data_IF_566439238003
#
_entry.id   IF_566439238003
#
_cell.length_a   1.000
_cell.length_b   1.000
_cell.length_c   1.000
_cell.angle_alpha   90.00
_cell.angle_beta   90.00
_cell.angle_gamma   90.00
#
_symmetry.space_group_name_H-M   'P 1'
#
loop_
_entity.id
_entity.type
_entity.pdbx_description
1 polymer ?
2 non-polymer ?
3 non-polymer ?
4 non-polymer ?
5 water ?
#
# COMPACT_ATOMS: atom_id res chain seq x y z
N UNK A 23 12.11 -25.32 -8.45
CA UNK A 23 10.84 -24.67 -8.74
C UNK A 23 9.65 -25.51 -8.29
N UNK A 24 8.64 -24.86 -7.74
CA UNK A 24 7.40 -25.52 -7.37
C UNK A 24 6.42 -25.49 -8.54
N UNK A 25 5.21 -25.98 -8.30
CA UNK A 25 4.16 -25.87 -9.32
C UNK A 25 3.65 -24.44 -9.43
N UNK A 26 3.62 -23.71 -8.31
CA UNK A 26 3.12 -22.33 -8.34
C UNK A 26 4.01 -21.43 -9.19
N UNK A 27 5.33 -21.53 -9.00
CA UNK A 27 6.25 -20.67 -9.76
C UNK A 27 6.21 -21.00 -11.24
N UNK A 28 6.09 -22.29 -11.58
CA UNK A 28 6.07 -22.70 -12.97
C UNK A 28 4.87 -22.12 -13.71
N UNK A 29 3.68 -22.23 -13.11
CA UNK A 29 2.47 -21.75 -13.78
C UNK A 29 2.38 -20.23 -13.78
N UNK A 30 2.87 -19.58 -12.72
CA UNK A 30 2.87 -18.12 -12.71
C UNK A 30 3.85 -17.55 -13.73
N UNK A 31 5.03 -18.15 -13.84
CA UNK A 31 6.03 -17.64 -14.77
C UNK A 31 5.62 -17.86 -16.22
N UNK A 32 4.80 -18.88 -16.49
CA UNK A 32 4.38 -19.20 -17.85
C UNK A 32 3.08 -18.51 -18.25
N UNK A 33 2.39 -17.88 -17.31
CA UNK A 33 1.07 -17.32 -17.60
C UNK A 33 1.19 -15.99 -18.34
N UNK A 34 0.11 -15.63 -19.03
CA UNK A 34 0.00 -14.34 -19.68
C UNK A 34 -0.36 -13.29 -18.64
N UNK A 35 0.27 -12.13 -18.74
CA UNK A 35 0.00 -11.00 -17.84
C UNK A 35 -0.94 -10.05 -18.57
N UNK A 36 -2.22 -9.98 -18.21
CA UNK A 36 -3.14 -9.07 -18.90
C UNK A 36 -2.74 -7.61 -18.68
N UNK A 37 -3.31 -6.73 -19.50
CA UNK A 37 -2.98 -5.32 -19.44
C UNK A 37 -3.53 -4.70 -18.16
N UNK A 38 -3.07 -3.49 -17.87
CA UNK A 38 -3.52 -2.78 -16.67
C UNK A 38 -5.00 -2.45 -16.75
N UNK A 39 -5.50 -2.12 -17.94
CA UNK A 39 -6.91 -1.79 -18.08
C UNK A 39 -7.78 -3.03 -17.91
N UNK A 40 -7.35 -4.17 -18.45
CA UNK A 40 -8.11 -5.40 -18.28
C UNK A 40 -8.22 -5.77 -16.80
N UNK A 41 -7.13 -5.62 -16.05
CA UNK A 41 -7.10 -5.97 -14.64
C UNK A 41 -7.72 -4.90 -13.74
N UNK A 42 -8.08 -3.74 -14.28
CA UNK A 42 -8.75 -2.67 -13.56
C UNK A 42 -7.91 -2.13 -12.41
N UNK A 43 -6.58 -2.30 -12.45
CA UNK A 43 -5.74 -1.86 -11.34
C UNK A 43 -5.44 -0.37 -11.36
N UNK A 44 -5.91 0.37 -12.37
CA UNK A 44 -5.76 1.81 -12.40
C UNK A 44 -6.89 2.55 -11.68
N UNK A 45 -7.97 1.84 -11.36
CA UNK A 45 -9.12 2.44 -10.70
C UNK A 45 -8.91 2.49 -9.19
N UNK A 46 -9.27 3.64 -8.60
CA UNK A 46 -9.24 3.75 -7.14
C UNK A 46 -10.30 2.88 -6.47
N UNK A 47 -11.32 2.45 -7.21
CA UNK A 47 -12.39 1.60 -6.69
C UNK A 47 -12.08 0.12 -6.84
N UNK A 48 -10.83 -0.23 -7.16
CA UNK A 48 -10.45 -1.62 -7.39
C UNK A 48 -10.78 -2.48 -6.16
N UNK A 49 -11.19 -3.72 -6.43
CA UNK A 49 -11.49 -4.68 -5.38
C UNK A 49 -10.94 -6.05 -5.80
N UNK A 50 -10.55 -6.83 -4.81
CA UNK A 50 -9.87 -8.10 -5.03
C UNK A 50 -10.69 -9.32 -4.63
N UNK A 51 -11.95 -9.15 -4.22
CA UNK A 51 -12.70 -10.26 -3.65
C UNK A 51 -12.88 -11.40 -4.65
N UNK A 52 -12.96 -11.10 -5.94
CA UNK A 52 -13.20 -12.12 -6.95
C UNK A 52 -11.93 -12.68 -7.57
N UNK A 53 -10.76 -12.26 -7.10
CA UNK A 53 -9.49 -12.67 -7.67
C UNK A 53 -8.91 -13.84 -6.90
N UNK A 54 -8.29 -14.77 -7.62
CA UNK A 54 -7.55 -15.85 -6.97
C UNK A 54 -6.14 -15.37 -6.62
N UNK A 55 -5.42 -16.21 -5.87
CA UNK A 55 -4.04 -15.88 -5.51
C UNK A 55 -3.19 -15.68 -6.76
N UNK A 56 -3.30 -16.59 -7.73
CA UNK A 56 -2.55 -16.45 -8.97
C UNK A 56 -2.89 -15.14 -9.67
N UNK A 57 -4.15 -14.72 -9.61
CA UNK A 57 -4.57 -13.50 -10.30
C UNK A 57 -3.99 -12.26 -9.63
N UNK A 58 -3.89 -12.25 -8.30
CA UNK A 58 -3.26 -11.12 -7.62
C UNK A 58 -1.77 -11.06 -7.92
N UNK A 59 -1.13 -12.23 -8.10
CA UNK A 59 0.27 -12.25 -8.48
C UNK A 59 0.48 -11.68 -9.88
N UNK A 60 -0.45 -11.95 -10.79
CA UNK A 60 -0.37 -11.37 -12.13
C UNK A 60 -0.58 -9.87 -12.08
N UNK A 61 -1.53 -9.41 -11.26
CA UNK A 61 -1.72 -7.97 -11.10
C UNK A 61 -0.45 -7.31 -10.58
N UNK A 62 0.26 -7.98 -9.68
CA UNK A 62 1.48 -7.41 -9.12
C UNK A 62 2.58 -7.33 -10.18
N UNK A 63 2.68 -8.33 -11.06
CA UNK A 63 3.64 -8.27 -12.16
C UNK A 63 3.32 -7.10 -13.07
N UNK A 64 2.03 -6.88 -13.36
CA UNK A 64 1.63 -5.77 -14.22
C UNK A 64 1.96 -4.43 -13.59
N UNK A 65 1.87 -4.34 -12.26
CA UNK A 65 2.22 -3.09 -11.57
C UNK A 65 3.70 -2.77 -11.77
N UNK A 66 4.58 -3.76 -11.56
CA UNK A 66 6.00 -3.55 -11.81
C UNK A 66 6.28 -3.20 -13.26
N UNK A 67 5.55 -3.83 -14.19
CA UNK A 67 5.82 -3.63 -15.61
C UNK A 67 5.41 -2.24 -16.05
N UNK A 68 4.17 -1.84 -15.74
CA UNK A 68 3.66 -0.56 -16.23
C UNK A 68 4.29 0.64 -15.52
N UNK A 69 4.92 0.44 -14.38
CA UNK A 69 5.74 1.47 -13.76
C UNK A 69 7.17 1.47 -14.31
N UNK A 70 7.43 0.66 -15.34
CA UNK A 70 8.73 0.58 -16.01
C UNK A 70 9.84 0.09 -15.09
N UNK A 71 9.49 -0.63 -14.04
CA UNK A 71 10.49 -1.13 -13.10
C UNK A 71 11.22 -2.35 -13.64
N UNK A 72 10.53 -3.21 -14.39
CA UNK A 72 11.19 -4.35 -15.01
C UNK A 72 12.18 -3.89 -16.08
N UNK A 73 11.79 -2.87 -16.85
CA UNK A 73 12.67 -2.35 -17.89
C UNK A 73 13.87 -1.63 -17.30
N UNK A 74 13.63 -0.65 -16.43
CA UNK A 74 14.71 0.23 -16.01
C UNK A 74 15.70 -0.44 -15.05
N UNK A 75 15.35 -1.60 -14.49
CA UNK A 75 16.23 -2.25 -13.52
C UNK A 75 16.53 -3.70 -13.90
N UNK A 76 16.20 -4.12 -15.11
CA UNK A 76 16.63 -5.40 -15.68
C UNK A 76 16.26 -6.57 -14.77
N UNK A 77 14.99 -6.63 -14.40
CA UNK A 77 14.51 -7.74 -13.57
C UNK A 77 14.25 -8.96 -14.44
N UNK A 78 14.80 -10.10 -14.04
CA UNK A 78 14.47 -11.35 -14.69
C UNK A 78 13.05 -11.75 -14.32
N UNK A 79 12.31 -12.27 -15.30
CA UNK A 79 10.88 -12.55 -15.09
C UNK A 79 10.69 -13.58 -13.99
N UNK A 80 11.48 -14.66 -13.98
CA UNK A 80 11.31 -15.68 -12.97
C UNK A 80 11.80 -15.22 -11.60
N UNK A 81 12.70 -14.25 -11.54
CA UNK A 81 13.12 -13.71 -10.25
C UNK A 81 12.00 -12.87 -9.64
N UNK A 82 11.37 -12.02 -10.44
CA UNK A 82 10.24 -11.24 -9.95
C UNK A 82 9.09 -12.15 -9.53
N UNK A 83 8.81 -13.18 -10.34
CA UNK A 83 7.76 -14.14 -9.98
C UNK A 83 8.08 -14.85 -8.69
N UNK A 84 9.34 -15.27 -8.52
CA UNK A 84 9.74 -15.93 -7.28
C UNK A 84 9.64 -14.97 -6.10
N UNK A 85 10.03 -13.71 -6.30
CA UNK A 85 9.95 -12.72 -5.23
C UNK A 85 8.51 -12.48 -4.79
N UNK A 86 7.59 -12.38 -5.76
CA UNK A 86 6.19 -12.14 -5.44
C UNK A 86 5.62 -13.30 -4.65
N UNK A 87 5.94 -14.53 -5.06
CA UNK A 87 5.44 -15.70 -4.34
C UNK A 87 6.05 -15.80 -2.95
N UNK A 88 7.28 -15.33 -2.77
CA UNK A 88 7.89 -15.33 -1.45
C UNK A 88 7.21 -14.32 -0.53
N UNK A 89 6.94 -13.13 -1.04
CA UNK A 89 6.23 -12.12 -0.25
C UNK A 89 4.85 -12.61 0.13
N UNK A 90 4.12 -13.18 -0.84
CA UNK A 90 2.78 -13.67 -0.56
C UNK A 90 2.79 -14.77 0.49
N UNK A 91 3.75 -15.69 0.40
CA UNK A 91 3.80 -16.81 1.33
C UNK A 91 4.13 -16.37 2.75
N UNK A 92 4.85 -15.26 2.92
CA UNK A 92 5.24 -14.78 4.23
C UNK A 92 4.19 -13.88 4.88
N UNK A 93 2.98 -13.83 4.33
CA UNK A 93 1.82 -13.34 5.04
C UNK A 93 1.01 -14.53 5.53
N UNK A 94 0.27 -14.32 6.62
CA UNK A 94 -0.47 -15.39 7.26
C UNK A 94 -1.93 -15.31 6.84
N UNK A 95 -2.44 -16.41 6.26
CA UNK A 95 -3.83 -16.44 5.82
C UNK A 95 -4.80 -16.51 6.99
N UNK A 96 -4.35 -17.05 8.13
CA UNK A 96 -5.21 -17.14 9.31
C UNK A 96 -5.50 -15.80 9.96
N UNK A 97 -4.84 -14.73 9.52
CA UNK A 97 -5.11 -13.38 10.01
C UNK A 97 -6.12 -12.73 9.09
N UNK A 98 -7.22 -12.22 9.69
CA UNK A 98 -8.40 -11.86 8.91
C UNK A 98 -8.15 -10.68 7.98
N UNK A 99 -7.48 -9.64 8.47
CA UNK A 99 -7.26 -8.43 7.68
C UNK A 99 -5.80 -8.25 7.27
N UNK A 100 -4.86 -8.31 8.21
CA UNK A 100 -3.46 -8.07 7.92
C UNK A 100 -2.86 -9.34 7.28
N UNK A 101 -3.19 -9.53 6.01
CA UNK A 101 -2.73 -10.69 5.26
C UNK A 101 -2.26 -10.21 3.89
N UNK A 102 -2.02 -11.16 2.97
CA UNK A 102 -1.50 -10.81 1.66
C UNK A 102 -2.46 -9.90 0.90
N UNK A 103 -3.77 -10.12 1.05
CA UNK A 103 -4.73 -9.30 0.33
C UNK A 103 -4.68 -7.84 0.75
N UNK A 104 -4.39 -7.57 2.03
CA UNK A 104 -4.22 -6.18 2.46
C UNK A 104 -2.97 -5.57 1.86
N UNK A 105 -1.87 -6.33 1.84
CA UNK A 105 -0.64 -5.86 1.20
C UNK A 105 -0.86 -5.62 -0.28
N UNK A 106 -1.56 -6.55 -0.95
CA UNK A 106 -1.83 -6.39 -2.36
C UNK A 106 -2.69 -5.17 -2.64
N UNK A 107 -3.72 -4.95 -1.81
CA UNK A 107 -4.57 -3.77 -1.99
C UNK A 107 -3.79 -2.48 -1.74
N UNK A 108 -2.88 -2.51 -0.76
CA UNK A 108 -2.06 -1.32 -0.50
C UNK A 108 -1.19 -0.98 -1.70
N UNK A 109 -0.59 -1.99 -2.33
CA UNK A 109 0.24 -1.75 -3.50
C UNK A 109 -0.61 -1.30 -4.69
N UNK A 110 -1.79 -1.88 -4.85
CA UNK A 110 -2.68 -1.44 -5.93
C UNK A 110 -3.04 0.03 -5.78
N UNK A 111 -3.36 0.46 -4.56
CA UNK A 111 -3.67 1.88 -4.35
C UNK A 111 -2.45 2.76 -4.64
N UNK A 112 -1.25 2.26 -4.29
CA UNK A 112 -0.03 2.98 -4.65
C UNK A 112 0.11 3.09 -6.16
N UNK A 113 -0.17 2.01 -6.88
CA UNK A 113 -0.12 2.05 -8.34
C UNK A 113 -1.13 3.05 -8.89
N UNK A 114 -2.36 3.03 -8.37
CA UNK A 114 -3.39 3.93 -8.87
C UNK A 114 -3.06 5.39 -8.57
N UNK A 115 -2.50 5.65 -7.39
CA UNK A 115 -2.09 7.02 -7.06
C UNK A 115 -0.92 7.48 -7.92
N UNK A 116 -0.05 6.56 -8.32
CA UNK A 116 1.04 6.92 -9.21
C UNK A 116 0.52 7.15 -10.64
N UNK A 117 -0.33 6.26 -11.13
CA UNK A 117 -0.85 6.36 -12.48
C UNK A 117 -2.03 7.32 -12.56
N UNK A 118 -3.19 6.90 -12.07
CA UNK A 118 -4.39 7.72 -12.16
C UNK A 118 -4.24 9.01 -11.35
N UNK A 119 -3.57 8.93 -10.20
CA UNK A 119 -3.34 10.10 -9.38
C UNK A 119 -2.24 11.01 -9.87
N UNK A 120 -1.49 10.60 -10.89
CA UNK A 120 -0.46 11.43 -11.52
C UNK A 120 0.64 11.83 -10.55
N UNK A 121 0.90 10.98 -9.56
CA UNK A 121 2.01 11.22 -8.63
C UNK A 121 3.33 10.70 -9.19
N UNK A 122 3.28 9.77 -10.14
CA UNK A 122 4.49 9.17 -10.70
C UNK A 122 5.46 10.21 -11.22
N UNK A 123 4.95 11.27 -11.84
CA UNK A 123 5.82 12.28 -12.43
C UNK A 123 6.52 13.14 -11.39
N UNK A 124 6.03 13.15 -10.15
CA UNK A 124 6.66 13.91 -9.08
C UNK A 124 7.78 13.16 -8.39
N UNK A 125 8.00 11.89 -8.72
CA UNK A 125 8.96 11.05 -8.04
C UNK A 125 9.99 10.51 -9.02
N UNK A 126 11.08 9.98 -8.47
CA UNK A 126 12.13 9.35 -9.27
C UNK A 126 11.85 7.85 -9.39
N UNK A 127 12.59 7.20 -10.30
CA UNK A 127 12.42 5.77 -10.51
C UNK A 127 12.73 4.97 -9.26
N UNK A 128 13.79 5.36 -8.54
CA UNK A 128 14.16 4.64 -7.32
C UNK A 128 13.12 4.82 -6.24
N UNK A 129 12.50 6.00 -6.16
CA UNK A 129 11.45 6.21 -5.17
C UNK A 129 10.22 5.37 -5.50
N UNK A 130 9.86 5.29 -6.78
CA UNK A 130 8.73 4.47 -7.19
C UNK A 130 9.01 2.99 -6.94
N UNK A 131 10.22 2.53 -7.27
CA UNK A 131 10.58 1.15 -7.00
C UNK A 131 10.46 0.83 -5.52
N UNK A 132 10.95 1.73 -4.66
CA UNK A 132 10.94 1.47 -3.22
C UNK A 132 9.53 1.53 -2.65
N UNK A 133 8.71 2.46 -3.14
CA UNK A 133 7.34 2.57 -2.65
C UNK A 133 6.54 1.31 -2.96
N UNK A 134 6.69 0.76 -4.18
CA UNK A 134 5.94 -0.42 -4.55
C UNK A 134 6.38 -1.64 -3.73
N UNK A 135 7.69 -1.82 -3.55
CA UNK A 135 8.18 -2.91 -2.72
C UNK A 135 7.72 -2.73 -1.27
N UNK A 136 7.81 -1.50 -0.76
CA UNK A 136 7.42 -1.25 0.62
C UNK A 136 5.93 -1.50 0.83
N UNK A 137 5.10 -1.06 -0.12
CA UNK A 137 3.65 -1.29 0.00
C UNK A 137 3.33 -2.77 0.09
N UNK A 138 4.02 -3.58 -0.71
CA UNK A 138 3.77 -5.03 -0.70
C UNK A 138 4.33 -5.69 0.55
N UNK A 139 5.35 -5.09 1.16
CA UNK A 139 6.07 -5.73 2.25
C UNK A 139 5.78 -5.13 3.62
N UNK A 140 5.01 -4.04 3.69
CA UNK A 140 4.95 -3.24 4.91
C UNK A 140 4.31 -3.97 6.09
N UNK A 141 3.64 -5.10 5.88
CA UNK A 141 3.01 -5.84 6.97
C UNK A 141 3.44 -7.31 6.99
N UNK A 142 4.61 -7.62 6.44
CA UNK A 142 5.05 -9.00 6.34
C UNK A 142 5.08 -9.68 7.70
N UNK A 143 4.60 -10.94 7.73
CA UNK A 143 4.60 -11.78 8.91
C UNK A 143 3.70 -11.24 10.03
N UNK A 144 2.73 -10.40 9.69
CA UNK A 144 1.82 -9.87 10.70
C UNK A 144 1.01 -10.99 11.33
N UNK A 145 0.84 -10.93 12.65
CA UNK A 145 0.16 -11.97 13.40
C UNK A 145 -1.25 -11.57 13.83
N UNK A 146 -1.70 -10.38 13.49
CA UNK A 146 -2.96 -9.90 14.00
C UNK A 146 -2.76 -8.93 15.15
N UNK A 147 -3.65 -7.93 15.24
CA UNK A 147 -3.51 -6.87 16.22
C UNK A 147 -3.59 -7.41 17.65
N UNK A 148 -4.28 -8.53 17.85
CA UNK A 148 -4.39 -9.09 19.20
C UNK A 148 -3.17 -9.93 19.57
N UNK A 149 -2.63 -10.69 18.62
CA UNK A 149 -1.44 -11.51 18.86
C UNK A 149 -0.17 -10.69 18.67
N UNK A 165 10.38 3.07 19.50
CA UNK A 165 9.07 2.51 19.14
C UNK A 165 9.10 1.90 17.74
N UNK A 166 7.91 1.67 17.19
CA UNK A 166 7.76 1.04 15.87
C UNK A 166 8.45 -0.32 15.83
N UNK A 167 8.26 -1.10 16.89
CA UNK A 167 8.91 -2.40 17.00
C UNK A 167 8.45 -3.34 15.88
N UNK A 168 7.14 -3.35 15.60
CA UNK A 168 6.61 -4.26 14.59
C UNK A 168 7.11 -3.90 13.19
N UNK A 169 7.11 -2.60 12.86
CA UNK A 169 7.52 -2.18 11.52
C UNK A 169 8.98 -2.50 11.25
N UNK A 170 9.81 -2.56 12.30
CA UNK A 170 11.19 -3.01 12.10
C UNK A 170 11.25 -4.49 11.76
N UNK A 171 10.34 -5.28 12.35
CA UNK A 171 10.26 -6.69 11.99
C UNK A 171 9.76 -6.87 10.57
N UNK A 172 8.79 -6.05 10.15
CA UNK A 172 8.27 -6.13 8.79
C UNK A 172 9.37 -5.84 7.77
N UNK A 173 10.13 -4.77 8.00
CA UNK A 173 11.24 -4.45 7.09
C UNK A 173 12.31 -5.54 7.11
N UNK A 174 12.55 -6.15 8.27
CA UNK A 174 13.55 -7.21 8.36
C UNK A 174 13.12 -8.42 7.54
N UNK A 175 11.82 -8.74 7.55
CA UNK A 175 11.30 -9.78 6.66
C UNK A 175 11.47 -9.40 5.20
N UNK A 176 11.22 -8.12 4.87
CA UNK A 176 11.37 -7.66 3.50
C UNK A 176 12.81 -7.77 3.04
N UNK A 177 13.76 -7.41 3.90
CA UNK A 177 15.18 -7.47 3.53
C UNK A 177 15.63 -8.91 3.32
N UNK A 178 15.13 -9.84 4.14
CA UNK A 178 15.53 -11.23 4.00
C UNK A 178 15.05 -11.82 2.67
N UNK A 179 13.84 -11.46 2.25
CA UNK A 179 13.34 -11.93 0.97
C UNK A 179 14.13 -11.32 -0.18
N UNK A 180 14.45 -10.03 -0.07
CA UNK A 180 15.20 -9.36 -1.12
C UNK A 180 16.60 -9.94 -1.31
N UNK A 181 17.16 -10.57 -0.28
CA UNK A 181 18.49 -11.16 -0.37
C UNK A 181 18.46 -12.68 -0.56
N UNK A 182 17.28 -13.30 -0.54
CA UNK A 182 17.21 -14.74 -0.71
C UNK A 182 17.61 -15.14 -2.13
N UNK A 183 18.28 -16.28 -2.30
CA UNK A 183 18.68 -16.70 -3.65
C UNK A 183 17.48 -16.87 -4.57
N UNK A 184 17.61 -16.32 -5.78
CA UNK A 184 16.55 -16.37 -6.77
C UNK A 184 15.48 -15.31 -6.63
N UNK A 185 15.49 -14.53 -5.54
CA UNK A 185 14.47 -13.53 -5.29
C UNK A 185 15.01 -12.10 -5.36
N UNK A 186 16.24 -11.93 -5.83
CA UNK A 186 16.94 -10.64 -5.71
C UNK A 186 16.56 -9.75 -6.89
N UNK A 187 15.38 -9.14 -6.79
CA UNK A 187 14.88 -8.25 -7.82
C UNK A 187 15.64 -6.93 -7.90
N UNK A 188 16.51 -6.64 -6.92
CA UNK A 188 17.32 -5.43 -6.92
C UNK A 188 18.73 -5.67 -7.42
N UNK A 189 19.02 -6.87 -7.92
CA UNK A 189 20.39 -7.19 -8.34
C UNK A 189 20.87 -6.27 -9.46
N UNK A 190 19.96 -5.81 -10.31
CA UNK A 190 20.32 -4.93 -11.41
C UNK A 190 20.75 -3.54 -11.00
N UNK A 191 20.60 -3.19 -9.73
CA UNK A 191 20.97 -1.87 -9.24
C UNK A 191 22.44 -1.87 -8.81
N UNK A 192 23.08 -0.72 -8.99
CA UNK A 192 24.41 -0.52 -8.42
C UNK A 192 24.30 -0.35 -6.91
N UNK A 193 25.46 -0.41 -6.23
CA UNK A 193 25.47 -0.28 -4.78
C UNK A 193 24.90 1.07 -4.36
N UNK A 194 25.23 2.12 -5.11
CA UNK A 194 24.70 3.46 -4.79
C UNK A 194 23.18 3.46 -4.90
N UNK A 195 22.64 2.95 -6.01
CA UNK A 195 21.19 2.86 -6.14
C UNK A 195 20.62 1.89 -5.12
N UNK A 196 21.30 0.77 -4.86
CA UNK A 196 20.79 -0.23 -3.94
C UNK A 196 20.69 0.32 -2.52
N UNK A 197 21.75 0.98 -2.05
CA UNK A 197 21.72 1.57 -0.72
C UNK A 197 20.66 2.66 -0.62
N UNK A 198 20.50 3.46 -1.67
CA UNK A 198 19.47 4.49 -1.67
C UNK A 198 18.08 3.87 -1.62
N UNK A 199 17.86 2.79 -2.37
CA UNK A 199 16.55 2.16 -2.41
C UNK A 199 16.22 1.51 -1.07
N UNK A 200 17.19 0.85 -0.45
CA UNK A 200 16.94 0.18 0.84
C UNK A 200 16.54 1.18 1.91
N UNK A 201 17.14 2.38 1.89
CA UNK A 201 16.80 3.39 2.88
C UNK A 201 15.38 3.91 2.68
N UNK A 202 14.96 4.07 1.42
CA UNK A 202 13.59 4.52 1.16
C UNK A 202 12.59 3.44 1.54
N UNK A 203 12.89 2.18 1.23
CA UNK A 203 12.03 1.07 1.64
C UNK A 203 11.88 1.05 3.15
N UNK A 204 12.99 1.19 3.87
CA UNK A 204 12.96 1.11 5.33
C UNK A 204 12.15 2.26 5.91
N UNK A 205 12.40 3.49 5.42
CA UNK A 205 11.61 4.64 5.89
C UNK A 205 10.14 4.47 5.55
N UNK A 206 9.83 3.94 4.37
CA UNK A 206 8.45 3.79 3.96
C UNK A 206 7.71 2.76 4.81
N UNK A 207 8.37 1.66 5.15
CA UNK A 207 7.73 0.64 5.98
C UNK A 207 7.56 1.15 7.40
N UNK A 208 8.58 1.83 7.94
CA UNK A 208 8.46 2.42 9.27
C UNK A 208 7.37 3.50 9.30
N UNK A 209 7.12 4.15 8.16
CA UNK A 209 6.11 5.19 8.12
C UNK A 209 4.70 4.65 8.33
N UNK A 210 4.48 3.37 8.04
CA UNK A 210 3.15 2.77 8.23
C UNK A 210 2.81 2.54 9.70
N UNK A 211 3.69 2.92 10.62
CA UNK A 211 3.36 2.97 12.03
C UNK A 211 2.51 4.22 12.27
N UNK A 212 1.26 4.00 12.72
CA UNK A 212 0.33 5.12 12.88
C UNK A 212 0.82 6.12 13.91
N UNK A 213 1.61 5.68 14.89
CA UNK A 213 2.20 6.62 15.84
C UNK A 213 3.16 7.57 15.14
N UNK A 214 3.98 7.05 14.21
CA UNK A 214 4.86 7.92 13.45
C UNK A 214 4.06 8.86 12.55
N UNK A 215 2.94 8.38 11.99
CA UNK A 215 2.10 9.23 11.16
C UNK A 215 1.51 10.38 11.96
N UNK A 216 1.04 10.10 13.18
CA UNK A 216 0.45 11.13 14.01
C UNK A 216 1.50 12.14 14.45
N UNK A 217 2.74 11.69 14.66
CA UNK A 217 3.80 12.59 15.10
C UNK A 217 4.29 13.48 13.97
N UNK A 218 4.25 13.01 12.73
CA UNK A 218 4.83 13.74 11.61
C UNK A 218 3.82 14.47 10.74
N UNK A 219 2.53 14.14 10.84
CA UNK A 219 1.54 14.75 9.95
C UNK A 219 1.30 16.22 10.27
N UNK A 220 1.59 16.66 11.49
CA UNK A 220 1.41 18.07 11.83
C UNK A 220 2.26 18.98 10.97
N UNK A 221 3.52 18.59 10.72
CA UNK A 221 4.38 19.37 9.84
C UNK A 221 3.86 19.35 8.40
N UNK A 222 3.37 18.20 7.94
CA UNK A 222 2.88 18.10 6.57
C UNK A 222 1.67 18.99 6.34
N UNK A 223 0.75 19.04 7.30
CA UNK A 223 -0.42 19.90 7.19
C UNK A 223 -0.05 21.37 7.35
N UNK A 224 0.96 21.68 8.16
CA UNK A 224 1.43 23.06 8.27
C UNK A 224 1.88 23.60 6.92
N UNK A 225 2.76 22.86 6.24
CA UNK A 225 3.29 23.31 4.95
C UNK A 225 2.16 23.43 3.92
N UNK A 226 1.22 22.49 3.94
CA UNK A 226 0.16 22.49 2.93
C UNK A 226 -0.75 23.70 3.11
N UNK A 227 -1.17 23.98 4.34
CA UNK A 227 -2.08 25.09 4.57
C UNK A 227 -1.40 26.45 4.43
N UNK A 228 -0.08 26.49 4.45
CA UNK A 228 0.67 27.73 4.27
C UNK A 228 1.17 27.90 2.83
N UNK A 229 0.70 27.06 1.90
CA UNK A 229 1.15 27.09 0.50
C UNK A 229 2.67 26.97 0.42
N UNK A 230 3.27 26.32 1.41
CA UNK A 230 4.72 26.22 1.54
C UNK A 230 5.28 24.88 1.09
N UNK A 231 4.42 23.93 0.73
CA UNK A 231 4.89 22.58 0.42
C UNK A 231 5.64 22.57 -0.91
N UNK A 232 6.82 21.97 -0.90
CA UNK A 232 7.66 21.86 -2.09
C UNK A 232 8.34 20.50 -2.10
N UNK A 233 8.17 19.76 -3.19
CA UNK A 233 8.72 18.41 -3.30
C UNK A 233 10.19 18.40 -3.69
N UNK A 234 10.75 19.53 -4.12
CA UNK A 234 12.18 19.59 -4.40
C UNK A 234 13.03 19.53 -3.14
N UNK A 235 12.46 19.91 -2.00
CA UNK A 235 13.16 19.80 -0.72
C UNK A 235 13.28 18.32 -0.35
N UNK A 236 14.48 17.81 -0.08
CA UNK A 236 14.61 16.40 0.30
C UNK A 236 13.88 16.05 1.57
N UNK A 237 13.77 16.98 2.52
CA UNK A 237 13.07 16.69 3.77
C UNK A 237 11.57 16.60 3.55
N UNK A 238 10.99 17.52 2.76
CA UNK A 238 9.57 17.46 2.49
C UNK A 238 9.22 16.31 1.55
N UNK A 239 10.14 15.95 0.65
CA UNK A 239 9.91 14.79 -0.22
C UNK A 239 9.79 13.51 0.61
N UNK A 240 10.72 13.31 1.54
CA UNK A 240 10.66 12.13 2.41
C UNK A 240 9.42 12.15 3.28
N UNK A 241 9.00 13.33 3.72
CA UNK A 241 7.75 13.44 4.49
C UNK A 241 6.55 13.05 3.63
N UNK A 242 6.55 13.47 2.37
CA UNK A 242 5.45 13.12 1.47
C UNK A 242 5.39 11.62 1.23
N UNK A 243 6.55 10.97 1.06
CA UNK A 243 6.56 9.52 0.88
C UNK A 243 5.97 8.81 2.09
N UNK A 244 6.21 9.36 3.29
CA UNK A 244 5.65 8.78 4.50
C UNK A 244 4.13 8.92 4.51
N UNK A 245 3.63 10.11 4.19
CA UNK A 245 2.18 10.32 4.15
C UNK A 245 1.53 9.48 3.06
N UNK A 246 2.21 9.33 1.92
CA UNK A 246 1.65 8.54 0.82
C UNK A 246 1.54 7.07 1.20
N UNK A 247 2.49 6.56 1.99
CA UNK A 247 2.41 5.18 2.45
C UNK A 247 1.19 4.98 3.34
N UNK A 248 0.91 5.92 4.23
CA UNK A 248 -0.25 5.81 5.10
C UNK A 248 -1.55 5.91 4.32
N UNK A 249 -1.60 6.82 3.34
CA UNK A 249 -2.81 6.97 2.53
C UNK A 249 -3.16 5.68 1.81
N UNK A 250 -2.15 4.96 1.30
CA UNK A 250 -2.41 3.68 0.67
C UNK A 250 -2.70 2.61 1.72
N UNK A 251 -2.02 2.67 2.86
CA UNK A 251 -2.22 1.69 3.92
C UNK A 251 -3.67 1.67 4.41
N UNK A 252 -4.33 2.82 4.43
CA UNK A 252 -5.69 2.95 4.93
C UNK A 252 -6.72 3.02 3.83
N UNK A 253 -6.34 2.75 2.57
CA UNK A 253 -7.18 3.08 1.43
C UNK A 253 -8.49 2.30 1.39
N UNK A 254 -8.60 1.22 2.17
CA UNK A 254 -9.88 0.51 2.23
C UNK A 254 -10.99 1.43 2.71
N UNK A 255 -10.65 2.44 3.51
CA UNK A 255 -11.63 3.40 4.00
C UNK A 255 -12.21 4.28 2.89
N UNK A 256 -11.64 4.24 1.69
CA UNK A 256 -12.08 5.06 0.57
C UNK A 256 -12.89 4.27 -0.45
N UNK A 257 -13.03 2.97 -0.28
CA UNK A 257 -13.61 2.10 -1.29
C UNK A 257 -15.12 2.30 -1.38
N UNK A 258 -15.73 1.88 -2.50
CA UNK A 258 -17.20 1.91 -2.60
C UNK A 258 -17.85 1.20 -1.44
N UNK A 259 -19.02 1.71 -1.04
CA UNK A 259 -19.68 1.26 0.19
C UNK A 259 -19.84 -0.25 0.30
N UNK A 260 -20.27 -1.00 -0.73
CA UNK A 260 -20.30 -2.46 -0.59
C UNK A 260 -18.95 -3.07 -0.25
N UNK A 261 -17.87 -2.50 -0.79
CA UNK A 261 -16.54 -3.04 -0.54
C UNK A 261 -16.06 -2.64 0.85
N UNK A 262 -16.20 -1.35 1.20
CA UNK A 262 -15.76 -0.89 2.52
C UNK A 262 -16.49 -1.63 3.63
N UNK A 263 -17.79 -1.88 3.45
CA UNK A 263 -18.54 -2.65 4.44
C UNK A 263 -17.94 -4.04 4.61
N UNK A 264 -17.45 -4.64 3.51
CA UNK A 264 -16.86 -5.96 3.60
C UNK A 264 -15.50 -5.92 4.28
N UNK A 265 -14.67 -4.92 3.96
CA UNK A 265 -13.36 -4.83 4.58
C UNK A 265 -13.50 -4.54 6.07
N UNK A 266 -14.42 -3.65 6.44
CA UNK A 266 -14.66 -3.37 7.85
C UNK A 266 -15.04 -4.65 8.60
N UNK A 267 -15.74 -5.56 7.92
CA UNK A 267 -16.04 -6.85 8.52
C UNK A 267 -14.77 -7.62 8.85
N UNK A 268 -13.79 -7.59 7.94
CA UNK A 268 -12.51 -8.27 8.19
C UNK A 268 -11.76 -7.62 9.34
N UNK A 269 -11.72 -6.28 9.38
CA UNK A 269 -11.03 -5.58 10.46
C UNK A 269 -11.68 -5.90 11.79
N UNK A 270 -13.02 -5.89 11.83
CA UNK A 270 -13.72 -6.20 13.07
C UNK A 270 -13.45 -7.62 13.52
N UNK A 271 -13.32 -8.55 12.58
CA UNK A 271 -13.00 -9.93 12.92
C UNK A 271 -11.63 -10.02 13.57
N UNK A 272 -10.64 -9.32 13.01
CA UNK A 272 -9.29 -9.36 13.59
C UNK A 272 -9.26 -8.65 14.93
N UNK A 273 -9.94 -7.51 15.05
CA UNK A 273 -9.91 -6.74 16.29
C UNK A 273 -10.54 -7.49 17.45
N UNK A 274 -11.65 -8.20 17.19
CA UNK A 274 -12.51 -8.69 18.26
C UNK A 274 -12.67 -10.19 18.33
N UNK A 275 -12.35 -10.93 17.26
CA UNK A 275 -12.60 -12.36 17.23
C UNK A 275 -11.35 -13.22 17.14
N UNK A 276 -10.17 -12.63 16.98
CA UNK A 276 -8.94 -13.41 16.87
C UNK A 276 -7.90 -12.97 17.89
N UNK A 297 -20.54 -4.82 17.27
CA UNK A 297 -21.10 -4.57 15.96
C UNK A 297 -21.89 -3.26 15.94
N UNK A 298 -22.63 -3.01 17.03
CA UNK A 298 -23.41 -1.79 17.12
C UNK A 298 -22.52 -0.56 17.31
N UNK A 299 -21.37 -0.72 17.95
CA UNK A 299 -20.44 0.38 18.14
C UNK A 299 -19.46 0.54 16.99
N UNK A 300 -19.44 -0.41 16.05
CA UNK A 300 -18.54 -0.29 14.89
C UNK A 300 -18.83 0.94 14.06
N UNK A 301 -20.09 1.29 13.72
CA UNK A 301 -20.30 2.48 12.89
C UNK A 301 -19.74 3.77 13.48
N UNK A 302 -19.89 3.98 14.79
CA UNK A 302 -19.33 5.19 15.38
C UNK A 302 -17.80 5.12 15.45
N UNK A 303 -17.26 3.91 15.71
CA UNK A 303 -15.81 3.76 15.71
C UNK A 303 -15.21 4.12 14.36
N UNK A 304 -15.88 3.74 13.28
CA UNK A 304 -15.40 4.09 11.95
C UNK A 304 -15.48 5.59 11.70
N UNK A 305 -16.55 6.23 12.17
CA UNK A 305 -16.69 7.67 12.00
C UNK A 305 -15.57 8.40 12.72
N UNK A 306 -15.29 8.00 13.97
CA UNK A 306 -14.19 8.62 14.70
C UNK A 306 -12.84 8.35 14.05
N UNK A 307 -12.65 7.14 13.52
CA UNK A 307 -11.42 6.83 12.81
C UNK A 307 -11.26 7.68 11.56
N UNK A 308 -12.34 7.88 10.81
CA UNK A 308 -12.28 8.70 9.61
C UNK A 308 -11.98 10.15 9.96
N UNK A 309 -12.61 10.67 11.02
CA UNK A 309 -12.39 12.06 11.41
C UNK A 309 -10.99 12.28 11.97
N UNK A 310 -10.54 11.38 12.84
CA UNK A 310 -9.25 11.60 13.50
C UNK A 310 -8.08 11.33 12.58
N UNK A 311 -8.22 10.42 11.61
CA UNK A 311 -7.04 9.95 10.89
C UNK A 311 -7.14 10.24 9.40
N UNK A 312 -8.24 9.81 8.79
CA UNK A 312 -8.26 9.63 7.33
C UNK A 312 -8.56 10.93 6.58
N UNK A 313 -9.53 11.71 7.04
CA UNK A 313 -10.04 12.82 6.24
C UNK A 313 -8.95 13.85 5.92
N UNK A 314 -8.22 14.32 6.94
CA UNK A 314 -7.20 15.33 6.71
C UNK A 314 -6.11 14.81 5.78
N UNK A 315 -5.76 13.54 5.90
CA UNK A 315 -4.72 12.96 5.05
C UNK A 315 -5.14 12.98 3.59
N UNK A 316 -6.34 12.50 3.28
CA UNK A 316 -6.77 12.46 1.88
C UNK A 316 -7.09 13.85 1.34
N UNK A 317 -7.46 14.78 2.21
CA UNK A 317 -7.60 16.16 1.78
C UNK A 317 -6.24 16.75 1.44
N UNK A 318 -5.23 16.51 2.29
CA UNK A 318 -3.90 17.01 2.00
C UNK A 318 -3.32 16.37 0.75
N UNK A 319 -3.57 15.08 0.54
CA UNK A 319 -3.07 14.40 -0.65
C UNK A 319 -3.72 14.97 -1.92
N UNK A 320 -5.01 15.32 -1.85
CA UNK A 320 -5.66 15.96 -2.97
C UNK A 320 -5.03 17.32 -3.27
N UNK A 321 -4.54 18.01 -2.24
CA UNK A 321 -3.85 19.28 -2.46
C UNK A 321 -2.57 19.08 -3.26
N UNK A 322 -1.83 18.02 -2.96
CA UNK A 322 -0.60 17.73 -3.70
C UNK A 322 -0.92 17.32 -5.13
N UNK A 323 -1.90 16.44 -5.31
CA UNK A 323 -2.30 15.98 -6.65
C UNK A 323 -3.81 16.01 -6.74
N UNK A 324 -4.34 16.84 -7.63
CA UNK A 324 -5.78 16.96 -7.76
C UNK A 324 -6.44 15.66 -8.19
N UNK A 325 -5.71 14.82 -8.93
CA UNK A 325 -6.29 13.59 -9.45
C UNK A 325 -6.43 12.51 -8.39
N UNK A 326 -5.93 12.73 -7.17
CA UNK A 326 -6.16 11.80 -6.07
C UNK A 326 -7.48 12.06 -5.36
N UNK A 327 -8.27 13.02 -5.84
CA UNK A 327 -9.57 13.32 -5.23
C UNK A 327 -10.50 12.12 -5.09
N UNK A 328 -10.53 11.13 -6.00
CA UNK A 328 -11.37 9.95 -5.76
C UNK A 328 -11.16 9.30 -4.40
N UNK A 329 -9.94 9.33 -3.86
CA UNK A 329 -9.71 8.77 -2.52
C UNK A 329 -10.44 9.59 -1.47
N UNK A 330 -10.31 10.92 -1.53
CA UNK A 330 -11.00 11.78 -0.59
C UNK A 330 -12.51 11.66 -0.72
N UNK A 331 -13.00 11.61 -1.96
CA UNK A 331 -14.45 11.56 -2.18
C UNK A 331 -15.05 10.26 -1.68
N UNK A 332 -14.38 9.13 -1.94
CA UNK A 332 -14.84 7.87 -1.41
C UNK A 332 -14.80 7.81 0.11
N UNK A 333 -13.81 8.49 0.71
CA UNK A 333 -13.73 8.54 2.16
C UNK A 333 -14.89 9.35 2.74
N UNK A 334 -15.27 10.44 2.09
CA UNK A 334 -16.40 11.24 2.56
C UNK A 334 -17.70 10.47 2.46
N UNK A 335 -17.92 9.79 1.33
CA UNK A 335 -19.15 9.01 1.16
C UNK A 335 -19.25 7.91 2.21
N UNK A 336 -18.14 7.26 2.52
CA UNK A 336 -18.16 6.22 3.56
C UNK A 336 -18.46 6.80 4.93
N UNK A 337 -18.03 8.04 5.19
CA UNK A 337 -18.36 8.66 6.48
C UNK A 337 -19.86 8.88 6.60
N UNK A 338 -20.52 9.27 5.51
CA UNK A 338 -21.97 9.42 5.52
C UNK A 338 -22.64 8.09 5.86
N UNK A 339 -22.25 7.02 5.16
CA UNK A 339 -22.89 5.73 5.37
C UNK A 339 -22.69 5.24 6.79
N UNK A 340 -21.48 5.40 7.34
CA UNK A 340 -21.22 4.97 8.71
C UNK A 340 -21.98 5.85 9.71
N UNK A 341 -21.98 7.17 9.48
CA UNK A 341 -22.67 8.07 10.40
C UNK A 341 -24.17 7.78 10.46
N UNK A 342 -24.76 7.48 9.31
CA UNK A 342 -26.18 7.13 9.27
C UNK A 342 -26.45 5.88 10.09
N UNK A 343 -25.57 4.88 10.01
CA UNK A 343 -25.75 3.68 10.81
C UNK A 343 -25.50 3.93 12.29
N UNK A 344 -24.58 4.85 12.62
CA UNK A 344 -24.31 5.16 14.02
C UNK A 344 -25.52 5.78 14.69
N UNK A 345 -26.25 6.63 13.97
CA UNK A 345 -27.45 7.27 14.48
C UNK A 345 -28.65 6.33 14.55
N UNK A 346 -28.58 5.17 13.91
CA UNK A 346 -29.66 4.18 13.96
C UNK A 346 -29.55 3.24 15.15
N UNK A 347 -28.50 3.38 15.97
CA UNK A 347 -28.31 2.50 17.11
C UNK A 347 -29.04 3.04 18.35
X LIG B 1 1.42 -2.39 10.27
X LIG C 1 -1.03 -2.13 6.74
X LIG D 1 -8.92 5.86 17.06
X LIG D 1 -7.76 5.15 16.50
X LIG D 1 -8.22 3.98 15.62
X LIG D 1 -7.41 3.40 14.91
X LIG D 1 -14.04 -1.80 11.61
X LIG D 1 -6.50 -1.18 10.73
X LIG D 1 -8.74 0.96 7.14
X LIG D 1 -11.23 8.89 18.91
X LIG D 1 -11.19 2.03 15.70
X LIG D 1 -11.86 1.00 15.05
X LIG D 1 -9.75 2.29 13.78
X LIG D 1 -13.81 -2.08 13.09
X LIG D 1 -6.95 0.15 10.12
X LIG D 1 -8.82 -0.26 8.06
X LIG D 1 -13.26 -0.84 13.78
X LIG D 1 -9.84 6.92 19.07
X LIG D 1 -10.31 7.88 16.93
X LIG D 1 -8.67 6.16 18.48
X LIG D 1 -9.14 7.12 16.33
X LIG D 1 -10.13 2.69 15.08
X LIG D 1 -8.32 0.32 10.36
X LIG D 1 -11.47 0.62 13.77
X LIG D 1 -10.42 1.27 13.13
X LIG D 1 -10.04 0.88 11.84
X LIG D 1 -9.24 0.12 9.33
X LIG D 1 -10.59 0.31 9.58
X LIG D 1 -8.74 0.70 11.58
X LIG D 1 -9.54 3.68 15.76
X LIG D 1 -11.00 0.69 10.86
X LIG D 1 -10.07 8.18 18.35
X LIG D 1 -11.43 0.12 8.69
X LIG D 1 -12.09 -0.38 13.08
#
# INVERSE_FOLDING_TARGET
>A
MGSSHHHHHHSSGLVPRGSHMEETRELQSLAAAVVPSAQTLKITDFSFSDFELSDLETALCTIRMFTDLNLVQNFQMKHEVLCRWILSVKKNYRKNVAYHNWRHAFNTAQCMFAALKAGKIQNKLTDLEILALLIAALSHDLDHRGVNNSYIQRSEHPLAQLYCHSIMEHHHFDQCLMILNSPGNQILSGLSIEEYKTTLKIIKQAILATDLALYIKRRGEFFELIRKNQFNLEDPHQKELFLAMLMTACDLSAITKPWPIQQRIAELVATEFFDQGDRERKELNIEPTDLMNREKKNKIPSMQVGFIDAICLQLYEALTHVSEDCFPLLDGCRKNRQKWQALAEQQ
>B hetero
1 MG MG
>C hetero
1 ZN ZN
>D hetero
1 B0C N CA C O CAA CAB CAC CAD CAG CAH CAI CAJ CAK CAL CAM CAN CAO CAP CAQ CAX CAY CAZ CBA CBB CBC CBD NAS NAT NAU NBE OAF OAV
#
